data_IF_476620151683
#
_entry.id   IF_476620151683
#
_cell.length_a   1.000
_cell.length_b   1.000
_cell.length_c   1.000
_cell.angle_alpha   90.00
_cell.angle_beta   90.00
_cell.angle_gamma   90.00
#
_symmetry.space_group_name_H-M   'P 1'
#
loop_
_entity.id
_entity.type
_entity.pdbx_description
1 polymer ?
#
# COMPACT_ATOMS: atom_id res chain seq x y z
N UNK A 1 -17.92 -5.13 7.29
CA UNK A 1 -17.11 -5.33 6.73
C UNK A 1 -16.57 -4.11 5.99
N UNK A 2 -17.41 -3.35 5.60
CA UNK A 2 -16.90 -1.85 5.13
C UNK A 2 -15.85 -1.03 5.86
N UNK A 3 -15.84 -1.48 7.34
CA UNK A 3 -14.69 -0.70 7.89
C UNK A 3 -13.58 -1.55 7.90
N UNK A 4 -13.15 -2.23 7.59
CA UNK A 4 -11.77 -2.91 7.33
C UNK A 4 -11.35 -2.94 5.88
N UNK A 5 -12.05 -2.78 4.96
CA UNK A 5 -12.44 -2.43 3.17
C UNK A 5 -11.62 -0.60 4.04
N UNK A 6 -12.40 0.14 4.10
CA UNK A 6 -11.52 1.61 4.41
C UNK A 6 -10.58 2.02 4.85
N UNK A 7 -10.40 0.57 6.21
CA UNK A 7 -8.97 0.64 6.40
C UNK A 7 -7.97 0.46 5.88
N UNK A 8 -7.94 -1.02 5.48
CA UNK A 8 -6.69 -1.16 4.27
C UNK A 8 -6.54 -0.26 2.92
N UNK A 9 -7.58 -0.07 2.31
CA UNK A 9 -7.84 1.28 1.56
C UNK A 9 -6.81 2.81 2.08
N UNK A 10 -7.31 3.05 3.18
CA UNK A 10 -6.38 4.47 3.72
C UNK A 10 -4.68 4.07 3.79
N UNK A 11 -4.75 2.61 4.30
CA UNK A 11 -3.31 2.45 4.38
C UNK A 11 -2.36 2.43 3.33
N UNK A 12 -2.97 1.69 2.35
CA UNK A 12 -2.67 1.63 0.84
C UNK A 12 -2.41 2.72 0.04
N UNK A 13 -2.78 3.91 0.46
CA UNK A 13 -3.00 5.16 -0.04
C UNK A 13 -2.17 5.95 0.52
N UNK A 14 -2.33 6.04 2.09
CA UNK A 14 -1.05 6.84 2.61
C UNK A 14 0.00 6.05 2.34
N UNK A 15 0.74 4.74 1.98
CA UNK A 15 1.59 4.07 1.95
C UNK A 15 2.10 3.95 0.39
N UNK A 16 1.73 4.51 -0.22
CA UNK A 16 1.43 5.15 -1.73
C UNK A 16 2.49 6.00 -1.63
N UNK A 17 1.74 7.40 -1.34
CA UNK A 17 1.85 8.47 -0.53
C UNK A 17 3.42 8.65 -0.39
N UNK A 18 3.59 7.90 0.88
CA UNK A 18 4.85 8.35 1.26
C UNK A 18 5.95 7.40 0.13
N UNK A 19 5.96 6.09 -0.01
CA UNK A 19 6.45 5.60 -1.31
C UNK A 19 7.08 6.62 -2.38
N UNK A 20 6.48 7.36 -2.77
CA UNK A 20 6.53 8.01 -4.33
C UNK A 20 7.11 9.13 -3.62
N UNK A 21 7.03 9.61 -2.88
CA UNK A 21 7.44 10.98 -2.28
C UNK A 21 9.12 10.77 -1.31
N UNK A 22 9.01 8.99 -0.70
CA UNK A 22 10.18 8.78 -0.32
C UNK A 22 11.37 8.32 -1.27
N UNK A 23 11.10 7.86 -2.87
CA UNK A 23 11.65 7.51 -3.98
C UNK A 23 12.26 8.82 -4.66
N UNK A 24 11.07 10.31 -4.51
CA UNK A 24 11.33 11.77 -4.83
C UNK A 24 12.75 12.24 -4.39
N UNK A 25 12.27 12.35 -2.65
CA UNK A 25 13.37 12.58 -2.15
C UNK A 25 15.04 11.58 -2.09
N UNK A 26 14.89 10.71 -2.44
CA UNK A 26 16.17 9.56 -2.51
C UNK A 26 16.74 10.16 -3.93
N UNK A 27 15.87 10.82 -4.84
CA UNK A 27 16.67 10.90 -6.00
C UNK A 27 17.13 12.30 -6.06
N UNK A 28 16.59 13.06 -5.17
CA UNK A 28 17.18 14.39 -4.87
C UNK A 28 18.55 14.60 -4.18
N UNK A 29 18.49 13.38 -3.35
CA UNK A 29 19.79 12.94 -2.18
C UNK A 29 21.08 12.84 -3.42
N UNK A 30 20.38 11.88 -4.35
CA UNK A 30 21.32 11.32 -5.24
C UNK A 30 21.64 12.20 -5.73
N UNK A 31 21.06 13.08 -6.35
CA UNK A 31 21.60 14.17 -7.98
C UNK A 31 22.39 14.87 -6.76
N UNK A 32 22.32 14.98 -5.19
CA UNK A 32 23.93 15.71 -4.88
C UNK A 32 24.90 15.65 -4.32
N UNK A 33 24.94 14.02 -4.70
CA UNK A 33 26.40 12.96 -4.31
C UNK A 33 27.09 12.47 -5.89
N UNK A 34 26.08 12.86 -6.48
CA UNK A 34 26.89 12.33 -8.04
C UNK A 34 26.51 12.87 -9.20
N UNK A 35 26.89 14.20 -10.08
CA UNK A 35 25.92 13.89 -11.49
C UNK A 35 26.83 13.64 -12.12
N UNK A 36 27.28 12.01 -11.99
CA UNK A 36 27.92 11.03 -13.36
C UNK A 36 26.56 10.20 -13.62
N UNK A 37 25.30 10.34 -13.30
CA UNK A 37 24.33 9.36 -13.03
C UNK A 37 23.24 10.36 -13.04
N UNK A 38 21.99 10.40 -13.81
CA UNK A 38 21.06 11.01 -14.05
C UNK A 38 20.19 9.81 -13.57
N UNK A 39 19.24 10.33 -12.51
CA UNK A 39 17.96 9.07 -12.03
C UNK A 39 16.58 9.82 -13.06
N UNK A 40 16.38 8.91 -13.70
CA UNK A 40 15.41 9.42 -14.89
C UNK A 40 13.87 8.74 -13.82
N UNK A 41 13.00 9.63 -13.65
CA UNK A 41 11.95 9.56 -12.95
C UNK A 41 10.79 9.16 -14.16
N UNK A 42 10.20 8.37 -14.37
CA UNK A 42 9.22 7.64 -15.65
C UNK A 42 8.03 7.35 -14.51
N UNK A 43 6.87 8.12 -15.52
CA UNK A 43 5.76 7.80 -14.90
C UNK A 43 4.99 6.14 -14.72
N UNK A 44 5.33 5.26 -16.00
CA UNK A 44 5.09 3.96 -15.97
C UNK A 44 5.48 3.14 -14.90
N UNK A 45 6.91 2.93 -14.41
CA UNK A 45 7.38 2.38 -12.69
C UNK A 45 6.54 2.82 -11.76
N UNK A 46 5.94 4.41 -11.45
CA UNK A 46 6.11 4.33 -10.40
C UNK A 46 4.09 3.99 -10.44
N UNK A 47 3.41 4.11 -11.88
CA UNK A 47 1.99 3.46 -11.85
C UNK A 47 2.02 2.07 -11.41
N UNK A 48 3.27 1.34 -12.07
CA UNK A 48 3.25 0.08 -12.18
C UNK A 48 3.35 -0.38 -10.30
N UNK A 49 4.44 0.22 -9.85
CA UNK A 49 4.31 0.23 -8.62
C UNK A 49 2.97 0.47 -7.45
N UNK A 50 2.33 1.41 -7.59
CA UNK A 50 1.29 2.19 -7.29
C UNK A 50 -0.20 0.86 -7.27
N UNK A 51 -0.07 0.24 -9.15
CA UNK A 51 -1.03 -0.76 -8.72
C UNK A 51 -0.62 -1.89 -8.64
N UNK A 52 0.44 -2.33 -8.28
CA UNK A 52 0.75 -3.58 -7.39
C UNK A 52 1.20 -3.43 -6.14
N UNK A 53 1.22 -2.68 -5.30
CA UNK A 53 0.89 -2.22 -4.29
C UNK A 53 -0.56 -2.26 -3.87
N UNK A 54 -1.31 -1.32 -4.46
CA UNK A 54 -2.77 -1.62 -4.24
C UNK A 54 -3.19 -2.93 -4.58
N UNK A 55 -2.72 -3.44 -5.46
CA UNK A 55 -3.36 -5.45 -5.68
C UNK A 55 -2.99 -5.73 -4.47
N UNK A 56 -1.68 -5.62 -4.20
CA UNK A 56 -1.56 -6.56 -2.75
C UNK A 56 -2.34 -6.17 -1.62
N UNK A 57 -2.11 -4.74 -1.35
CA UNK A 57 -3.07 -4.61 0.15
C UNK A 57 -4.60 -4.63 -0.06
N UNK A 58 -5.18 -4.69 -1.37
CA UNK A 58 -6.39 -5.04 -1.19
C UNK A 58 -6.69 -6.66 -1.51
N UNK A 59 -6.05 -7.33 -1.69
CA UNK A 59 -6.19 -9.02 -1.91
C UNK A 59 -5.58 -9.20 -0.15
N UNK A 60 -5.16 -8.87 0.29
CA UNK A 60 -4.77 -8.85 1.65
C UNK A 60 -5.50 -8.32 2.60
N UNK A 61 -6.30 -7.86 2.21
CA UNK A 61 -7.35 -6.57 2.91
C UNK A 61 -8.65 -6.94 2.61
N UNK A 62 -9.29 -7.82 1.73
CA UNK A 62 -10.58 -8.26 1.53
C UNK A 62 -10.61 -9.76 2.14
N UNK A 63 -9.56 -10.71 1.69
CA UNK A 63 -9.43 -11.69 2.34
C UNK A 63 -9.71 -12.44 3.29
N UNK A 64 -9.10 -11.39 4.23
CA UNK A 64 -9.52 -11.34 5.55
C UNK A 64 -11.11 -10.95 6.26
N UNK A 65 -11.00 -9.62 5.76
CA UNK A 65 -12.21 -9.44 5.99
C UNK A 65 -13.73 -9.92 5.56
N UNK A 66 -13.50 -10.66 4.61
CA UNK A 66 -14.36 -11.62 4.03
C UNK A 66 -14.89 -13.00 4.93
N UNK A 67 -13.66 -13.29 5.34
CA UNK A 67 -13.15 -14.48 5.97
C UNK A 67 -14.45 -13.84 7.95
N UNK A 68 -13.89 -12.76 7.94
CA UNK A 68 -14.67 -12.29 9.31
C UNK A 68 -15.73 -12.15 9.28
N UNK A 69 -15.75 -11.60 7.88
CA UNK A 69 -17.74 -11.25 8.01
C UNK A 69 -18.67 -12.73 8.29
N UNK A 70 -18.03 -14.08 7.96
CA UNK A 70 -18.46 -15.14 7.85
C UNK A 70 -18.44 -15.63 9.10
N UNK A 71 -17.85 -15.46 10.39
CA UNK A 71 -17.66 -16.24 11.37
C UNK A 71 -19.17 -15.55 12.34
N UNK A 72 -19.54 -16.86 12.95
CA UNK A 72 -20.98 -16.47 13.76
C UNK A 72 -20.88 -15.64 14.89
N UNK A 73 -21.46 -14.54 15.24
CA UNK A 73 -21.08 -13.98 16.67
C UNK A 73 -21.59 -14.94 17.94
N UNK A 74 -21.70 -16.09 17.89
CA UNK A 74 -21.64 -17.16 18.78
C UNK A 74 -20.38 -17.91 18.87
N UNK A 75 -19.48 -17.80 17.77
CA UNK A 75 -17.76 -18.33 17.56
C UNK A 75 -17.26 -17.37 17.97
N UNK A 76 -17.12 -16.10 17.97
CA UNK A 76 -16.42 -14.93 17.96
C UNK A 76 -16.76 -14.69 19.68
N UNK A 77 -17.55 -14.78 20.36
CA UNK A 77 -17.44 -14.91 21.67
C UNK A 77 -17.05 -15.96 22.78
N UNK A 78 -17.36 -17.16 21.82
CA UNK A 78 -16.42 -18.32 22.51
C UNK A 78 -14.73 -18.65 22.45
N UNK A 79 -14.71 -17.51 22.26
CA UNK A 79 -12.80 -17.57 21.69
C UNK A 79 -12.64 -16.41 22.41
N UNK A 80 -12.81 -15.78 23.34
CA UNK A 80 -12.71 -14.87 24.61
C UNK A 80 -11.76 -15.79 25.56
#
# INVERSE_FOLDING_TARGET
MNQFLIEAVMICVLGGLVGVSGAWLAGHIFAFVTDAFSMVFTVFPVLMACGFSAAIGLTFGYFPARSAARLSPTEALARE
#
